data_IF_683679621677
#
_entry.id   IF_683679621677
#
_cell.length_a   1.000
_cell.length_b   1.000
_cell.length_c   1.000
_cell.angle_alpha   90.00
_cell.angle_beta   90.00
_cell.angle_gamma   90.00
#
_symmetry.space_group_name_H-M   'P 1'
#
loop_
_entity.id
_entity.type
_entity.pdbx_description
1 polymer ?
#
# COMPACT_ATOMS: atom_id res chain seq x y z
N UNK A 1 8.45 -0.38 -15.52
CA UNK A 1 7.18 -0.69 -14.66
C UNK A 1 6.68 0.23 -13.58
N UNK A 2 5.90 0.30 -13.82
CA UNK A 2 4.46 1.54 -12.84
C UNK A 2 3.99 0.69 -12.01
N UNK A 3 4.10 1.22 -10.80
CA UNK A 3 3.37 0.48 -9.23
C UNK A 3 2.10 1.51 -9.04
N UNK A 4 1.17 1.56 -8.31
CA UNK A 4 0.33 2.38 -7.28
C UNK A 4 0.28 1.08 -6.31
N UNK A 5 0.60 1.93 -5.21
CA UNK A 5 0.17 1.07 -4.41
C UNK A 5 -0.36 1.90 -2.77
N UNK A 6 -1.17 1.59 -1.91
CA UNK A 6 -1.79 2.03 -0.41
C UNK A 6 -0.48 1.34 0.62
N UNK A 7 0.54 1.89 0.72
CA UNK A 7 0.80 1.37 2.00
C UNK A 7 0.35 1.38 3.06
N UNK A 8 0.55 0.78 3.91
CA UNK A 8 -0.31 0.58 5.15
C UNK A 8 0.64 0.57 6.55
N UNK A 9 0.78 0.77 7.66
CA UNK A 9 1.46 0.89 8.95
C UNK A 9 0.91 -0.77 9.36
N UNK A 10 1.95 -1.72 9.86
CA UNK A 10 1.77 -3.17 10.40
C UNK A 10 0.83 -2.92 11.85
N UNK A 11 0.52 -1.83 12.18
CA UNK A 11 0.00 -1.34 13.35
C UNK A 11 -1.43 -1.27 12.72
N UNK A 12 -2.06 -0.77 11.96
CA UNK A 12 -3.10 -0.44 11.32
C UNK A 12 -4.42 -1.34 11.79
N UNK A 13 -5.28 -1.38 12.62
CA UNK A 13 -6.28 -2.44 12.98
C UNK A 13 -7.68 -1.62 13.14
N UNK A 14 -8.35 -2.21 12.15
CA UNK A 14 -10.00 -2.12 11.93
C UNK A 14 -10.79 -1.93 12.86
N UNK A 15 -11.43 -0.41 13.30
CA UNK A 15 -12.29 -1.37 14.20
C UNK A 15 -13.76 -0.63 13.64
N UNK A 16 -15.09 -1.32 14.30
CA UNK A 16 -16.13 -0.97 14.28
C UNK A 16 -16.20 0.35 14.99
N UNK A 17 -17.14 1.24 14.56
CA UNK A 17 -17.93 1.98 15.58
C UNK A 17 -19.16 1.43 16.25
N UNK A 18 -19.67 1.89 17.48
CA UNK A 18 -20.60 0.91 18.38
C UNK A 18 -21.56 2.04 17.90
N UNK A 19 -21.66 2.56 17.46
CA UNK A 19 -22.92 3.33 17.03
C UNK A 19 -23.27 3.13 15.57
N UNK A 20 -22.76 3.09 14.25
CA UNK A 20 -23.11 3.43 13.04
C UNK A 20 -22.59 1.96 12.31
N UNK A 21 -21.81 0.53 13.19
CA UNK A 21 -21.35 -0.32 12.58
C UNK A 21 -20.14 -0.01 11.70
N UNK A 22 -20.00 1.28 10.80
CA UNK A 22 -18.92 1.30 10.29
C UNK A 22 -17.90 1.41 10.43
N UNK A 23 -16.77 0.89 9.56
CA UNK A 23 -15.42 0.82 10.39
C UNK A 23 -14.43 2.41 9.86
N UNK A 24 -13.20 2.26 10.87
CA UNK A 24 -12.20 3.20 11.10
C UNK A 24 -10.89 2.34 11.51
N UNK A 25 -10.22 3.28 11.35
CA UNK A 25 -8.28 3.04 11.83
C UNK A 25 -8.56 3.66 12.80
N UNK A 26 -8.33 3.14 14.05
CA UNK A 26 -8.25 4.10 15.54
C UNK A 26 -6.30 4.66 15.46
N UNK A 27 -6.39 5.97 15.34
CA UNK A 27 -4.50 6.75 15.21
C UNK A 27 -3.73 6.85 14.24
N UNK A 28 -4.79 6.61 12.82
CA UNK A 28 -4.78 6.68 12.02
C UNK A 28 -4.42 8.33 11.43
N UNK A 29 -3.52 9.18 10.95
CA UNK A 29 -3.40 10.24 10.54
C UNK A 29 -3.81 10.23 9.37
N UNK A 30 -3.11 9.95 8.51
CA UNK A 30 -2.52 9.92 6.56
C UNK A 30 -2.72 8.68 6.64
N UNK A 31 -2.74 8.37 5.30
CA UNK A 31 -2.53 7.44 3.66
C UNK A 31 -1.18 7.67 3.38
N UNK A 32 -0.42 6.64 2.94
CA UNK A 32 0.52 6.58 2.17
C UNK A 32 0.04 6.37 0.51
N UNK A 33 0.14 6.60 -0.36
CA UNK A 33 0.04 6.02 -1.39
C UNK A 33 1.46 6.24 -2.05
N UNK A 34 1.91 5.34 -2.63
CA UNK A 34 3.26 5.17 -3.34
C UNK A 34 3.10 4.51 -4.54
N UNK A 35 3.41 6.10 -5.97
CA UNK A 35 3.50 5.66 -7.33
C UNK A 35 4.99 5.37 -7.03
N UNK A 36 5.64 4.07 -8.04
CA UNK A 36 6.75 3.50 -8.02
C UNK A 36 7.25 3.35 -9.69
N UNK A 37 8.14 4.39 -9.90
CA UNK A 37 8.79 3.91 -11.56
C UNK A 37 10.09 3.07 -11.31
N UNK A 38 10.19 2.14 -11.87
CA UNK A 38 10.85 0.68 -12.34
C UNK A 38 11.35 0.42 -13.15
N UNK A 39 12.75 0.35 -13.27
CA UNK A 39 13.57 -0.02 -14.35
C UNK A 39 14.20 -1.25 -13.57
N UNK A 40 14.27 -2.28 -14.40
CA UNK A 40 14.87 -3.44 -14.01
C UNK A 40 15.50 -4.80 -15.38
N UNK A 41 15.86 -6.04 -14.97
CA UNK A 41 16.28 -6.29 -15.75
C UNK A 41 15.95 -8.10 -15.29
N UNK A 42 15.43 -9.03 -16.27
CA UNK A 42 15.20 -10.49 -15.79
C UNK A 42 16.75 -10.97 -15.84
N UNK A 43 17.19 -12.00 -15.07
CA UNK A 43 18.31 -12.63 -15.16
C UNK A 43 17.72 -14.41 -15.46
N UNK A 44 17.96 -14.62 -16.46
CA UNK A 44 17.52 -16.69 -16.57
C UNK A 44 18.18 -17.52 -16.16
N UNK A 45 18.11 -17.86 -15.18
CA UNK A 45 19.06 -19.27 -14.13
C UNK A 45 18.72 -20.68 -14.75
N UNK A 46 17.10 -20.82 -15.04
CA UNK A 46 17.21 -21.97 -15.72
C UNK A 46 15.67 -21.99 -16.84
N UNK A 47 16.52 -22.26 -18.26
CA UNK A 47 15.51 -22.20 -19.17
C UNK A 47 14.72 -23.64 -18.77
N UNK A 48 13.37 -23.44 -19.75
CA UNK A 48 12.57 -24.35 -20.16
C UNK A 48 12.89 -25.37 -20.84
N UNK A 49 12.75 -26.71 -20.74
CA UNK A 49 12.87 -27.32 -21.93
C UNK A 49 12.21 -27.53 -22.73
N UNK A 50 12.27 -27.84 -24.39
CA UNK A 50 11.15 -27.25 -25.70
C UNK A 50 9.98 -28.48 -25.29
N UNK A 51 9.96 -29.08 -24.49
CA UNK A 51 8.50 -29.95 -24.37
C UNK A 51 7.56 -29.73 -23.56
N UNK A 52 8.40 -29.46 -22.00
CA UNK A 52 7.79 -29.16 -20.36
C UNK A 52 8.98 -28.50 -19.80
N UNK A 53 8.43 -27.29 -18.94
CA UNK A 53 9.24 -27.05 -17.87
C UNK A 53 9.13 -26.14 -17.05
N UNK A 54 9.88 -25.66 -16.32
CA UNK A 54 9.56 -24.22 -15.75
C UNK A 54 10.72 -23.42 -15.84
N UNK A 55 10.63 -22.02 -16.22
CA UNK A 55 11.55 -20.98 -16.41
C UNK A 55 11.85 -20.59 -15.18
N UNK A 56 12.97 -20.48 -14.77
CA UNK A 56 12.87 -19.83 -13.55
C UNK A 56 13.93 -17.96 -13.74
N UNK A 57 13.70 -16.98 -13.81
CA UNK A 57 14.31 -15.80 -14.18
C UNK A 57 14.62 -15.07 -12.04
N UNK A 58 15.58 -14.48 -11.61
CA UNK A 58 15.71 -13.53 -10.99
C UNK A 58 15.40 -11.81 -12.00
N UNK A 59 14.50 -11.16 -11.16
CA UNK A 59 14.09 -10.20 -11.81
C UNK A 59 14.32 -9.15 -10.67
N UNK A 60 15.63 -8.19 -11.00
CA UNK A 60 16.24 -7.20 -10.15
C UNK A 60 15.79 -5.95 -10.76
N UNK A 61 14.82 -4.64 -10.15
CA UNK A 61 14.36 -3.29 -10.72
C UNK A 61 14.83 -2.23 -9.67
N UNK A 62 15.08 -1.10 -10.00
CA UNK A 62 14.70 -0.13 -8.89
C UNK A 62 14.34 1.13 -9.66
N UNK A 63 14.54 1.78 -8.71
CA UNK A 63 13.90 3.48 -9.38
C UNK A 63 13.29 4.25 -8.31
N UNK A 64 12.53 5.70 -8.94
CA UNK A 64 12.11 6.51 -8.05
C UNK A 64 10.93 6.27 -7.19
N UNK A 65 10.50 6.64 -6.27
CA UNK A 65 8.89 5.67 -5.69
C UNK A 65 8.92 7.82 -5.19
N UNK A 66 7.39 8.09 -5.55
CA UNK A 66 6.75 9.28 -5.32
C UNK A 66 5.55 9.00 -3.89
N UNK A 67 6.05 9.30 -2.71
CA UNK A 67 4.67 8.84 -1.78
C UNK A 67 4.15 10.25 -1.59
N UNK A 68 2.80 10.43 -2.06
CA UNK A 68 1.48 10.65 -1.60
C UNK A 68 0.86 10.73 -0.11
N UNK A 69 1.20 11.40 0.52
CA UNK A 69 0.76 11.68 2.27
C UNK A 69 -0.23 12.25 2.27
N UNK A 70 -1.61 11.55 2.11
CA UNK A 70 -2.83 11.81 1.93
C UNK A 70 -3.63 12.03 3.54
N UNK A 71 -4.13 13.23 4.09
CA UNK A 71 -4.93 12.93 5.39
C UNK A 71 -5.71 12.32 5.59
N UNK A 72 -6.51 11.72 6.77
CA UNK A 72 -7.29 10.48 6.85
C UNK A 72 -8.11 11.31 7.39
N UNK A 73 -9.35 11.45 7.10
CA UNK A 73 -10.49 11.80 7.79
C UNK A 73 -11.45 11.05 8.29
N UNK A 74 -11.98 10.96 9.35
CA UNK A 74 -13.00 10.68 9.89
C UNK A 74 -14.11 11.39 10.23
N UNK A 75 -15.16 10.50 10.34
CA UNK A 75 -16.96 10.85 10.57
C UNK A 75 -17.07 11.01 11.92
N UNK A 76 -17.06 11.84 12.89
CA UNK A 76 -17.20 11.97 14.17
C UNK A 76 -18.87 12.43 14.58
N UNK A 77 -19.02 12.26 15.60
CA UNK A 77 -20.21 13.07 16.54
C UNK A 77 -20.05 14.05 16.83
N UNK A 78 -20.48 14.99 16.99
CA UNK A 78 -20.95 16.64 17.27
C UNK A 78 -20.81 16.28 18.80
N UNK A 79 -21.91 15.58 19.16
CA UNK A 79 -23.03 15.61 20.30
C UNK A 79 -22.65 14.16 20.91
N UNK A 80 -23.25 13.86 22.03
CA UNK A 80 -23.44 12.49 22.20
C UNK A 80 -24.83 11.79 21.71
N UNK A 81 -25.36 12.48 21.33
CA UNK A 81 -26.66 12.22 20.94
C UNK A 81 -26.70 11.81 19.31
N UNK A 82 -25.22 11.66 18.85
CA UNK A 82 -25.31 10.80 17.66
C UNK A 82 -26.11 11.72 16.28
N UNK A 83 -27.16 12.39 16.50
CA UNK A 83 -27.58 13.22 15.78
C UNK A 83 -26.94 14.18 14.58
N UNK A 84 -26.23 14.46 14.82
CA UNK A 84 -25.22 15.57 13.98
C UNK A 84 -23.78 14.98 13.92
N UNK A 85 -23.17 14.97 12.63
CA UNK A 85 -21.65 14.21 12.13
C UNK A 85 -21.06 15.53 11.67
N UNK A 86 -19.90 15.66 12.05
CA UNK A 86 -19.26 16.16 10.92
C UNK A 86 -17.58 15.67 10.66
N UNK A 87 -17.10 15.62 9.50
CA UNK A 87 -15.95 15.07 8.65
C UNK A 87 -14.95 15.98 8.75
N UNK A 88 -13.71 15.36 10.21
CA UNK A 88 -12.47 16.28 9.84
C UNK A 88 -11.27 15.15 10.04
N UNK A 89 -10.20 16.02 9.99
CA UNK A 89 -9.03 15.15 10.17
C UNK A 89 -8.81 14.25 11.30
N UNK A 90 -8.49 13.11 11.45
CA UNK A 90 -8.09 12.46 12.42
C UNK A 90 -6.70 13.44 13.31
N UNK A 91 -6.77 13.61 14.66
CA UNK A 91 -5.76 14.35 15.67
C UNK A 91 -6.04 13.22 16.77
N UNK A 92 -4.63 12.50 17.28
CA UNK A 92 -4.69 12.13 18.21
C UNK A 92 -4.49 13.58 19.40
N UNK A 93 -4.42 14.37 19.43
CA UNK A 93 -4.62 15.33 20.63
C UNK A 93 -5.81 15.97 20.93
N UNK A 94 -6.46 15.81 19.74
CA UNK A 94 -7.75 16.44 20.17
C UNK A 94 -9.03 15.62 20.56
N UNK A 95 -9.49 16.14 22.27
CA UNK A 95 -10.38 14.87 22.97
C UNK A 95 -11.30 14.50 22.62
N UNK A 96 -11.77 15.28 21.24
CA UNK A 96 -13.61 14.79 20.26
C UNK A 96 -13.03 13.76 19.39
N UNK A 97 -11.63 13.30 19.41
CA UNK A 97 -11.67 12.50 18.35
C UNK A 97 -11.66 10.99 19.57
N UNK A 98 -12.48 10.79 20.50
CA UNK A 98 -12.32 9.97 21.42
C UNK A 98 -12.85 8.67 20.59
N UNK A 99 -12.59 7.56 20.79
CA UNK A 99 -12.88 6.12 20.12
C UNK A 99 -14.65 6.23 20.23
N UNK A 100 -15.16 6.82 21.01
CA UNK A 100 -16.90 6.53 21.38
C UNK A 100 -17.49 6.88 20.27
N UNK A 101 -17.26 8.71 19.62
CA UNK A 101 -17.97 9.27 19.18
C UNK A 101 -17.07 9.40 17.65
N UNK A 102 -16.73 8.40 17.23
CA UNK A 102 -16.31 8.25 15.85
C UNK A 102 -17.10 7.44 15.29
N UNK A 103 -18.33 7.62 14.40
CA UNK A 103 -18.93 7.38 13.53
C UNK A 103 -18.85 6.27 12.25
N UNK A 104 -17.60 6.60 11.75
CA UNK A 104 -16.74 5.81 10.57
C UNK A 104 -15.38 6.78 10.14
N UNK A 105 -15.02 6.40 8.58
CA UNK A 105 -14.04 6.42 8.23
C UNK A 105 -14.30 7.96 6.93
N UNK A 106 -14.06 9.25 7.04
CA UNK A 106 -14.82 9.96 6.60
C UNK A 106 -14.70 9.30 4.92
N UNK A 107 -15.20 10.27 3.51
CA UNK A 107 -14.80 10.19 2.22
C UNK A 107 -13.66 9.44 1.42
N UNK A 108 -13.34 8.77 0.89
CA UNK A 108 -11.63 8.13 0.16
C UNK A 108 -10.40 9.25 -0.16
N UNK A 109 -11.47 10.60 -1.03
CA UNK A 109 -10.98 11.59 -1.38
C UNK A 109 -10.93 12.92 -0.72
N UNK A 110 -11.34 12.69 0.38
CA UNK A 110 -11.55 14.05 1.14
C UNK A 110 -10.28 14.73 1.73
N UNK A 111 -9.79 15.96 1.87
CA UNK A 111 -8.29 16.50 2.16
C UNK A 111 -7.10 15.91 0.97
N UNK A 112 -7.29 15.50 -0.23
CA UNK A 112 -6.28 15.10 -1.19
C UNK A 112 -5.77 16.40 -1.55
N UNK A 113 -6.45 17.42 -1.31
CA UNK A 113 -5.60 18.98 -1.75
C UNK A 113 -4.63 19.04 -0.42
N UNK A 114 -4.94 18.57 0.50
CA UNK A 114 -3.79 18.80 1.74
C UNK A 114 -2.63 17.61 1.97
N UNK A 115 -2.48 16.56 0.66
CA UNK A 115 -1.55 16.08 0.67
C UNK A 115 0.12 16.68 0.45
N UNK A 116 0.53 15.81 1.11
CA UNK A 116 2.13 16.19 0.93
C UNK A 116 2.89 14.47 0.42
N UNK A 117 3.85 15.56 -0.52
CA UNK A 117 4.70 14.79 -1.37
C UNK A 117 5.53 14.19 -1.06
N UNK A 118 6.01 13.00 -0.67
CA UNK A 118 7.40 12.21 0.16
C UNK A 118 8.33 11.79 -1.56
N UNK A 119 9.37 12.13 -1.29
CA UNK A 119 10.53 11.61 -2.65
C UNK A 119 11.40 10.44 -2.14
N UNK A 120 11.59 9.63 -2.75
CA UNK A 120 12.06 8.19 -2.39
C UNK A 120 12.69 7.54 -3.50
N UNK A 121 13.29 6.37 -3.06
CA UNK A 121 13.61 5.29 -4.14
C UNK A 121 12.94 3.94 -3.51
N UNK A 122 12.63 3.10 -4.73
CA UNK A 122 12.88 1.88 -4.31
C UNK A 122 13.42 0.56 -5.17
N UNK A 123 13.57 -0.57 -4.32
CA UNK A 123 14.32 -1.47 -5.20
C UNK A 123 14.00 -2.91 -4.78
N UNK A 124 12.88 -3.65 -5.88
CA UNK A 124 12.78 -4.74 -6.15
C UNK A 124 13.55 -6.09 -6.50
N UNK A 125 13.65 -7.37 -5.54
CA UNK A 125 14.27 -8.40 -6.18
C UNK A 125 13.19 -9.33 -5.88
N UNK A 126 13.09 -10.23 -6.81
CA UNK A 126 12.43 -11.58 -7.34
C UNK A 126 12.40 -12.98 -7.52
N UNK A 127 11.94 -13.61 -7.65
CA UNK A 127 12.26 -15.01 -8.75
C UNK A 127 10.82 -15.32 -9.54
N UNK A 128 10.54 -15.20 -10.86
CA UNK A 128 9.75 -15.45 -11.77
C UNK A 128 9.51 -16.79 -12.02
N UNK A 129 8.98 -17.59 -11.72
CA UNK A 129 8.28 -18.45 -12.55
C UNK A 129 7.29 -18.95 -13.55
N UNK A 130 7.96 -18.80 -14.75
CA UNK A 130 6.90 -19.41 -16.15
C UNK A 130 6.85 -20.83 -15.79
N UNK A 131 5.66 -21.31 -16.16
CA UNK A 131 5.34 -22.67 -16.23
C UNK A 131 5.34 -22.96 -17.90
N UNK A 132 5.56 -23.80 -18.50
CA UNK A 132 5.24 -24.13 -19.45
C UNK A 132 4.45 -25.29 -19.80
N UNK A 133 3.16 -24.99 -19.87
CA UNK A 133 2.12 -25.62 -20.12
C UNK A 133 2.05 -26.32 -21.85
N UNK A 134 2.05 -25.15 -22.55
CA UNK A 134 1.88 -24.83 -23.81
C UNK A 134 2.94 -23.93 -24.58
N UNK A 135 3.65 -23.66 -25.80
CA UNK A 135 4.75 -23.24 -26.22
C UNK A 135 3.58 -21.47 -26.81
N UNK A 136 2.47 -21.06 -26.48
CA UNK A 136 1.65 -20.20 -27.04
C UNK A 136 1.54 -18.75 -25.93
N UNK A 137 1.48 -19.97 -24.61
CA UNK A 137 0.60 -19.48 -23.43
C UNK A 137 1.71 -19.98 -22.24
N UNK A 138 1.84 -18.48 -21.84
CA UNK A 138 2.60 -17.81 -20.31
C UNK A 138 1.73 -17.30 -19.46
N UNK A 139 2.26 -18.84 -18.78
CA UNK A 139 1.41 -18.41 -17.38
C UNK A 139 2.43 -18.87 -16.24
N UNK A 140 2.65 -17.97 -15.00
CA UNK A 140 3.41 -18.12 -14.05
C UNK A 140 3.20 -17.12 -12.69
N UNK A 141 4.33 -16.79 -12.06
CA UNK A 141 3.95 -16.60 -10.66
C UNK A 141 5.14 -15.95 -10.43
N UNK A 142 5.60 -14.82 -9.77
CA UNK A 142 6.85 -13.98 -9.11
C UNK A 142 6.07 -13.79 -7.81
N UNK A 143 7.22 -13.91 -6.80
CA UNK A 143 7.53 -13.45 -5.69
C UNK A 143 8.65 -13.30 -5.14
N UNK A 144 9.23 -12.10 -4.34
CA UNK A 144 9.98 -11.49 -3.95
C UNK A 144 9.71 -10.46 -2.82
N UNK A 145 10.90 -9.65 -2.44
CA UNK A 145 10.95 -8.69 -1.76
C UNK A 145 10.94 -7.43 -2.16
N UNK A 146 10.68 -5.99 -1.95
CA UNK A 146 10.45 -4.60 -2.78
C UNK A 146 10.77 -3.78 -0.96
N UNK A 147 11.32 -2.83 -1.22
CA UNK A 147 11.62 -2.19 0.12
C UNK A 147 11.64 -0.24 -0.85
N UNK A 148 10.72 0.56 -0.57
CA UNK A 148 10.36 1.81 -0.42
C UNK A 148 11.31 2.44 0.95
N UNK A 149 12.50 3.35 0.20
CA UNK A 149 12.74 4.30 0.90
C UNK A 149 12.93 5.64 1.08
N UNK A 150 12.02 6.51 1.77
CA UNK A 150 11.87 7.50 1.73
C UNK A 150 12.56 9.03 2.35
N UNK A 151 13.08 10.07 1.80
CA UNK A 151 13.99 11.07 2.33
C UNK A 151 13.70 11.42 3.75
N UNK A 152 12.21 11.49 4.36
CA UNK A 152 11.76 11.80 5.08
C UNK A 152 10.96 10.38 6.06
N UNK A 153 11.00 10.55 7.54
CA UNK A 153 9.72 9.79 8.49
C UNK A 153 8.55 10.18 7.87
N UNK A 154 7.79 8.92 7.14
CA UNK A 154 6.34 9.05 6.90
C UNK A 154 5.57 9.45 8.09
N UNK A 155 4.78 10.09 8.42
CA UNK A 155 3.81 10.00 9.71
C UNK A 155 2.34 9.26 9.07
N UNK A 156 2.16 7.72 9.27
CA UNK A 156 1.02 7.19 9.22
C UNK A 156 -0.11 7.48 10.78
N UNK A 157 0.91 7.18 11.16
CA UNK A 157 0.01 6.53 12.71
C UNK A 157 0.91 7.40 13.97
N UNK A 158 0.93 8.77 14.78
CA UNK A 158 1.64 9.44 15.47
C UNK A 158 2.09 9.18 16.57
N UNK A 159 1.09 8.21 17.04
CA UNK A 159 1.53 7.71 18.49
C UNK A 159 2.27 6.10 18.23
N UNK A 160 2.46 5.98 16.98
CA UNK A 160 3.60 4.47 16.99
C UNK A 160 4.94 5.53 16.38
N UNK A 161 5.98 3.93 16.54
CA UNK A 161 7.30 4.65 15.48
C UNK A 161 7.24 4.70 13.82
N UNK A 162 6.89 5.73 13.77
CA UNK A 162 6.57 5.96 12.01
C UNK A 162 8.23 5.73 11.54
N UNK A 163 8.15 5.57 10.05
CA UNK A 163 9.31 4.80 9.19
C UNK A 163 9.34 5.48 8.25
N UNK A 164 11.05 6.00 7.66
CA UNK A 164 11.21 5.72 6.20
C UNK A 164 11.58 5.08 5.58
N UNK A 165 11.42 3.76 5.69
CA UNK A 165 11.72 2.21 5.16
C UNK A 165 10.59 1.66 5.44
N UNK A 166 9.82 1.21 4.18
CA UNK A 166 8.83 0.19 4.32
C UNK A 166 9.25 -1.17 3.38
N UNK A 167 10.08 -1.85 3.98
CA UNK A 167 9.99 -3.09 3.57
C UNK A 167 8.21 -4.08 3.01
N UNK A 168 8.30 -4.67 1.90
CA UNK A 168 7.32 -5.39 1.06
C UNK A 168 7.35 -7.10 0.59
N UNK A 169 6.79 -7.53 1.27
CA UNK A 169 6.88 -9.08 0.58
C UNK A 169 5.42 -8.78 -0.62
N UNK A 170 6.31 -9.42 -2.03
CA UNK A 170 5.06 -9.32 -2.97
C UNK A 170 4.81 -10.69 -3.40
N UNK A 171 3.53 -11.05 -3.55
CA UNK A 171 3.20 -12.41 -4.84
C UNK A 171 2.43 -11.83 -6.50
N UNK A 172 2.64 -12.04 -7.18
CA UNK A 172 1.93 -11.74 -8.02
C UNK A 172 2.39 -13.16 -9.19
N UNK A 173 0.51 -13.37 -9.82
CA UNK A 173 0.42 -14.03 -11.08
C UNK A 173 0.09 -13.56 -11.95
N UNK A 174 0.44 -14.20 -13.28
CA UNK A 174 0.49 -13.57 -14.39
C UNK A 174 0.12 -14.74 -15.60
N UNK A 175 -0.42 -14.00 -16.80
CA UNK A 175 -1.29 -14.88 -17.65
C UNK A 175 -1.54 -14.17 -18.70
N UNK A 176 -0.83 -14.98 -19.99
CA UNK A 176 -1.03 -14.02 -21.16
C UNK A 176 -0.13 -15.21 -22.45
N UNK A 177 -0.57 -14.68 -23.22
CA UNK A 177 -0.25 -15.17 -24.72
C UNK A 177 1.52 -14.85 -25.21
N UNK A 178 2.52 -15.43 -25.86
CA UNK A 178 3.37 -15.07 -26.77
C UNK A 178 2.72 -15.11 -27.77
N UNK A 179 2.96 -14.21 -28.73
CA UNK A 179 2.94 -14.10 -30.55
C UNK A 179 3.80 -14.73 -30.93
#
# INVERSE_FOLDING_TARGET
>A
GLEIVNVKHPQEVRHNSRSTGNFFIYGKTNYLYALRLQYGRDFIFFKKAPQQGVEIKAVVAAGPSFGIVAPYFIERSVDKSFFSSKHEQYDPSNPNHSYELILGTGNLFEGIGDSKLQLGGNVKLGLNFELGTVKSQVTGFEVGFLVDAYANKVILMPTTSNKSVFPTVYFTLFYGNRK
#
